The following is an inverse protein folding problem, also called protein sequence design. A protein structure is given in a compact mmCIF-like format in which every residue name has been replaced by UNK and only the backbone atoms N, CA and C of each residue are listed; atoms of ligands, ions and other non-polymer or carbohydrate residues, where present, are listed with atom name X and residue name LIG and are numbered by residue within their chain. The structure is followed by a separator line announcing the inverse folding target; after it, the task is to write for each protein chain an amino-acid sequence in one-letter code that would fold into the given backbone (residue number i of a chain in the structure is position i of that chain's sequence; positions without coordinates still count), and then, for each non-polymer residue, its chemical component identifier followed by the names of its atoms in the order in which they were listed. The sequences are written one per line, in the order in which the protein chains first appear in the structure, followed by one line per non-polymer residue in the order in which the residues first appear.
data_IF_054144095919
#
_entry.id   IF_054144095919
#
_cell.length_a   1.000
_cell.length_b   1.000
_cell.length_c   1.000
_cell.angle_alpha   90.00
_cell.angle_beta   90.00
_cell.angle_gamma   90.00
#
_symmetry.space_group_name_H-M   'P 1'
#
loop_
_entity.id
_entity.type
_entity.pdbx_description
1 polymer ?
#
# COMPACT_ATOMS: atom_id res chain seq x y z
N UNK A 1 20.46 19.76 10.68
CA UNK A 1 20.53 20.56 9.45
C UNK A 1 20.56 19.56 8.08
N UNK A 2 19.66 19.39 7.51
CA UNK A 2 19.43 19.25 6.21
C UNK A 2 19.77 19.26 5.12
N UNK A 3 20.12 18.38 4.53
CA UNK A 3 21.11 18.71 3.33
C UNK A 3 20.95 19.33 1.99
N UNK A 4 19.57 19.85 1.69
CA UNK A 4 19.71 20.40 0.95
C UNK A 4 19.53 21.87 1.36
N UNK A 5 19.28 22.25 2.55
CA UNK A 5 19.89 23.27 3.30
C UNK A 5 21.06 23.83 3.48
N UNK A 6 22.35 22.59 3.26
CA UNK A 6 23.35 22.90 3.44
C UNK A 6 24.22 23.01 1.39
N UNK A 7 23.55 22.42 0.93
CA UNK A 7 24.37 22.66 -0.37
C UNK A 7 24.29 24.12 -0.89
N UNK A 8 23.40 25.12 -1.33
CA UNK A 8 23.32 26.17 -1.40
C UNK A 8 24.36 26.99 -0.18
N UNK A 9 25.10 26.40 0.50
CA UNK A 9 26.25 27.04 1.12
C UNK A 9 27.38 27.02 0.25
N UNK A 10 27.91 25.64 -0.80
CA UNK A 10 28.87 25.88 -1.24
C UNK A 10 29.07 26.27 -2.56
N UNK A 11 29.61 26.70 -2.88
CA UNK A 11 30.12 27.59 -3.86
C UNK A 11 29.58 27.42 -5.41
N UNK A 12 29.64 25.70 -5.56
CA UNK A 12 29.05 25.33 -6.63
C UNK A 12 28.00 25.30 -6.71
N UNK A 13 27.09 25.12 -5.85
CA UNK A 13 25.46 25.10 -5.92
C UNK A 13 24.54 26.07 -5.32
N UNK A 14 25.74 27.51 -5.12
CA UNK A 14 24.81 28.62 -4.93
C UNK A 14 23.99 29.19 -5.83
N UNK A 15 24.26 28.90 -7.15
CA UNK A 15 23.07 29.42 -8.24
C UNK A 15 22.06 28.02 -8.69
N UNK A 16 22.24 26.72 -8.16
CA UNK A 16 21.58 25.63 -8.00
C UNK A 16 19.71 26.11 -7.81
N UNK A 17 19.25 25.62 -8.98
CA UNK A 17 17.64 25.61 -8.83
C UNK A 17 16.65 24.29 -7.96
N UNK A 18 15.89 25.47 -7.26
CA UNK A 18 15.64 24.09 -6.55
C UNK A 18 15.45 22.61 -7.04
N UNK A 19 14.40 22.34 -7.86
CA UNK A 19 14.45 21.57 -8.81
C UNK A 19 15.97 20.13 -9.05
N UNK A 20 17.04 21.21 -8.79
CA UNK A 20 18.21 20.46 -9.15
C UNK A 20 18.64 20.35 -7.46
N UNK A 21 18.47 20.88 -6.48
CA UNK A 21 18.69 20.18 -5.62
C UNK A 21 17.73 18.96 -4.87
N UNK A 22 16.52 19.28 -5.50
CA UNK A 22 15.61 17.72 -5.18
C UNK A 22 16.21 17.00 -5.77
N UNK A 23 16.47 17.06 -7.41
CA UNK A 23 16.66 15.47 -8.13
C UNK A 23 18.36 15.22 -7.23
N UNK A 24 19.51 16.10 -6.74
CA UNK A 24 20.08 15.97 -5.78
C UNK A 24 20.33 15.17 -4.85
N UNK A 25 19.18 15.32 -4.14
CA UNK A 25 18.88 14.66 -2.36
C UNK A 25 18.01 13.19 -3.04
N UNK A 26 17.97 13.10 -4.20
CA UNK A 26 17.25 11.89 -4.78
C UNK A 26 18.07 10.94 -5.01
N UNK A 27 18.93 11.22 -5.59
CA UNK A 27 20.18 10.94 -6.28
C UNK A 27 21.03 10.18 -5.01
N UNK A 28 20.80 10.98 -4.04
CA UNK A 28 21.73 10.44 -2.66
C UNK A 28 20.99 9.46 -2.06
N UNK A 29 19.82 9.64 -1.84
CA UNK A 29 18.60 8.80 -0.93
C UNK A 29 18.96 7.41 -1.89
N UNK A 30 18.81 7.23 -3.30
CA UNK A 30 19.46 5.90 -3.95
C UNK A 30 20.54 5.46 -3.24
N UNK A 31 21.96 6.16 -3.77
CA UNK A 31 23.36 5.98 -3.22
C UNK A 31 23.13 5.38 -1.70
N UNK A 32 22.80 5.89 -0.72
CA UNK A 32 22.86 5.30 0.20
C UNK A 32 21.64 4.30 0.94
N UNK A 33 20.67 4.23 0.25
CA UNK A 33 20.25 3.21 0.28
C UNK A 33 20.24 1.67 -0.19
N UNK A 34 20.71 2.25 -1.64
CA UNK A 34 21.07 0.93 -1.98
C UNK A 34 22.88 0.36 -1.39
N UNK A 35 23.57 1.02 -0.91
CA UNK A 35 24.59 0.81 -0.58
C UNK A 35 24.34 0.28 0.70
N UNK A 36 23.48 0.74 1.24
CA UNK A 36 23.37 -0.29 3.03
C UNK A 36 21.64 -1.19 3.04
N UNK A 37 21.14 -1.52 1.47
CA UNK A 37 19.79 -1.99 1.20
C UNK A 37 19.72 -3.10 2.49
N UNK A 38 20.61 -4.22 2.55
CA UNK A 38 20.80 -5.85 3.20
C UNK A 38 20.54 -4.58 4.41
N UNK A 39 21.30 -3.84 5.14
CA UNK A 39 20.84 -3.61 6.79
C UNK A 39 19.51 -2.97 6.61
N UNK A 40 19.07 -2.16 6.09
CA UNK A 40 18.05 -1.49 6.10
C UNK A 40 16.99 -1.74 5.62
N UNK A 41 16.78 -3.55 4.75
CA UNK A 41 15.62 -3.51 5.02
C UNK A 41 15.59 -4.86 6.00
N UNK A 42 16.54 -5.15 7.02
CA UNK A 42 16.38 -6.40 8.06
C UNK A 42 16.17 -5.53 8.96
N UNK A 43 16.38 -4.23 9.44
CA UNK A 43 16.32 -3.57 10.73
C UNK A 43 15.08 -3.54 11.59
N UNK A 44 13.91 -3.74 10.75
CA UNK A 44 12.71 -3.62 11.81
C UNK A 44 12.30 -5.55 11.92
N UNK A 45 12.50 -5.67 12.85
CA UNK A 45 11.68 -7.23 13.20
C UNK A 45 10.06 -7.39 13.39
N UNK A 46 9.46 -6.42 13.75
CA UNK A 46 7.73 -6.28 13.55
C UNK A 46 7.40 -6.23 12.35
N UNK A 47 7.90 -5.67 11.03
CA UNK A 47 8.44 -5.56 9.90
C UNK A 47 8.17 -7.19 9.50
N UNK A 48 9.24 -7.89 10.29
CA UNK A 48 8.67 -9.21 9.56
C UNK A 48 7.75 -10.15 10.21
N UNK A 49 7.72 -9.77 11.54
CA UNK A 49 6.56 -10.75 11.90
C UNK A 49 5.06 -10.44 11.17
N UNK A 50 4.82 -9.00 10.81
CA UNK A 50 3.86 -8.73 10.06
C UNK A 50 3.53 -9.38 8.23
N UNK A 51 4.77 -9.76 7.98
CA UNK A 51 4.88 -10.22 6.52
C UNK A 51 5.07 -11.69 6.74
N UNK A 52 5.60 -12.23 7.91
CA UNK A 52 5.12 -14.20 8.17
C UNK A 52 3.40 -14.04 8.63
N UNK A 53 2.71 -12.68 9.15
CA UNK A 53 1.39 -13.20 9.29
C UNK A 53 0.63 -12.85 7.57
N UNK A 54 0.57 -11.46 7.17
CA UNK A 54 0.22 -11.65 5.60
C UNK A 54 0.75 -13.24 4.69
N UNK A 55 1.34 -13.34 4.73
CA UNK A 55 2.07 -15.18 3.86
C UNK A 55 0.96 -16.02 4.70
N UNK A 56 0.68 -16.04 5.16
CA UNK A 56 -0.57 -17.18 6.49
C UNK A 56 -1.55 -16.91 5.77
N UNK A 57 -2.01 -15.18 5.72
CA UNK A 57 -3.16 -14.78 5.14
C UNK A 57 -3.31 -15.10 3.79
N UNK A 58 -2.35 -15.31 2.51
CA UNK A 58 -2.27 -15.12 1.43
C UNK A 58 -2.90 -17.10 0.99
N UNK A 59 -2.00 -18.00 2.18
CA UNK A 59 -2.50 -19.23 1.76
C UNK A 59 -3.87 -19.76 2.16
N UNK A 60 -4.13 -18.71 3.70
CA UNK A 60 -5.69 -19.18 3.93
C UNK A 60 -6.73 -18.47 3.14
N UNK A 61 -6.53 -17.29 2.11
CA UNK A 61 -7.71 -16.30 1.33
C UNK A 61 -7.34 -17.12 -0.25
N UNK A 62 -6.46 -17.90 -0.45
CA UNK A 62 -6.38 -18.30 -1.89
C UNK A 62 -8.04 -18.23 -2.84
N UNK A 63 -8.93 -18.83 -1.73
CA UNK A 63 -10.08 -18.92 -2.32
C UNK A 63 -10.88 -17.67 -2.84
N UNK A 64 -10.44 -16.52 -2.25
CA UNK A 64 -11.06 -15.16 -2.70
C UNK A 64 -11.04 -15.17 -4.23
N UNK A 65 -12.18 -14.92 -5.01
CA UNK A 65 -12.58 -14.42 -6.13
C UNK A 65 -13.23 -12.88 -6.33
N UNK A 66 -13.32 -12.60 -6.97
CA UNK A 66 -13.72 -10.72 -7.57
C UNK A 66 -14.96 -10.57 -6.61
N UNK A 67 -15.77 -11.67 -7.14
CA UNK A 67 -17.09 -11.30 -6.30
C UNK A 67 -17.27 -10.96 -5.28
N UNK A 68 -16.45 -11.77 -4.20
CA UNK A 68 -16.42 -11.78 -2.83
C UNK A 68 -15.59 -10.28 -2.41
N UNK A 69 -15.27 -9.17 -3.41
CA UNK A 69 -14.56 -7.84 -2.64
C UNK A 69 -15.75 -7.20 -3.42
N UNK A 70 -16.86 -7.27 -4.00
CA UNK A 70 -18.01 -6.71 -4.59
C UNK A 70 -17.59 -6.17 -6.08
N UNK A 71 -16.65 -6.75 -6.57
CA UNK A 71 -16.32 -6.77 -7.84
C UNK A 71 -16.58 -7.31 -9.37
N UNK A 72 -17.51 -6.97 -10.06
CA UNK A 72 -17.89 -7.89 -11.19
C UNK A 72 -16.88 -8.75 -11.79
N UNK A 73 -16.37 -10.08 -11.95
CA UNK A 73 -15.36 -10.59 -13.16
C UNK A 73 -15.33 -10.46 -14.27
N UNK A 74 -16.08 -9.88 -14.51
CA UNK A 74 -16.35 -9.19 -16.59
C UNK A 74 -15.56 -8.06 -16.52
N UNK A 75 -15.68 -7.15 -15.55
CA UNK A 75 -15.04 -6.36 -15.59
C UNK A 75 -13.33 -5.81 -15.85
N UNK A 76 -12.85 -7.35 -15.69
CA UNK A 76 -11.07 -6.93 -15.78
C UNK A 76 -10.99 -8.60 -16.35
N UNK A 77 -9.90 -8.62 -16.75
CA UNK A 77 -9.43 -9.50 -17.30
C UNK A 77 -8.31 -10.44 -16.69
N UNK A 78 -7.96 -11.60 -16.58
CA UNK A 78 -6.70 -11.97 -15.62
C UNK A 78 -5.44 -11.80 -16.56
N UNK A 79 -5.11 -11.31 -17.77
CA UNK A 79 -4.12 -11.24 -17.49
C UNK A 79 -3.65 -9.67 -17.29
N UNK A 80 -4.49 -8.78 -17.04
CA UNK A 80 -4.13 -7.46 -16.67
C UNK A 80 -3.85 -7.71 -15.25
N UNK A 81 -4.79 -8.45 -14.56
CA UNK A 81 -4.76 -9.01 -12.54
C UNK A 81 -3.08 -9.48 -12.55
N UNK A 82 -2.62 -10.07 -13.57
CA UNK A 82 -1.37 -10.74 -13.57
C UNK A 82 -0.10 -9.62 -13.89
N UNK A 83 -0.51 -8.88 -14.50
CA UNK A 83 0.29 -7.87 -15.26
C UNK A 83 0.90 -7.08 -13.98
N UNK A 84 -0.27 -6.58 -13.59
CA UNK A 84 -0.60 -5.23 -12.47
C UNK A 84 0.52 -6.09 -10.87
N UNK A 85 -0.08 -7.66 -10.78
CA UNK A 85 0.23 -8.03 -9.73
C UNK A 85 2.21 -8.73 -10.41
N UNK A 86 2.53 -8.45 -11.24
CA UNK A 86 4.03 -8.87 -11.70
C UNK A 86 4.27 -7.35 -11.45
N UNK A 87 3.69 -6.26 -11.93
CA UNK A 87 4.39 -4.82 -11.40
C UNK A 87 4.65 -4.85 -9.77
N UNK A 88 3.84 -5.11 -9.03
CA UNK A 88 3.78 -5.38 -7.60
C UNK A 88 5.12 -6.28 -7.13
N UNK A 89 5.26 -7.36 -7.68
CA UNK A 89 6.09 -8.12 -7.50
C UNK A 89 7.68 -7.69 -7.83
N UNK A 90 7.78 -7.10 -8.46
CA UNK A 90 9.61 -5.75 -8.85
C UNK A 90 9.55 -4.83 -7.34
N UNK A 91 9.09 -4.97 -6.73
CA UNK A 91 9.39 -4.46 -4.83
C UNK A 91 10.19 -5.09 -4.76
N UNK A 92 10.33 -6.38 -4.84
CA UNK A 92 11.31 -7.03 -3.67
C UNK A 92 12.89 -7.02 -4.49
N UNK A 93 12.79 -6.53 -6.09
CA UNK A 93 13.72 -6.15 -7.05
C UNK A 93 14.92 -4.96 -6.76
N UNK A 94 14.04 -3.90 -6.17
CA UNK A 94 13.95 -2.71 -5.95
C UNK A 94 14.83 -2.57 -4.86
N UNK A 95 15.95 -1.51 -4.84
CA UNK A 95 16.72 -1.32 -3.42
C UNK A 95 16.86 0.32 -3.30
N UNK A 96 15.68 1.33 -3.91
CA UNK A 96 15.34 2.62 -3.48
C UNK A 96 14.14 2.76 -2.63
N UNK A 97 13.64 3.48 -2.06
CA UNK A 97 12.41 3.56 -1.33
C UNK A 97 11.56 4.30 -3.28
N UNK A 98 11.80 5.24 -3.26
CA UNK A 98 11.57 5.68 -4.45
C UNK A 98 11.08 4.50 -5.85
N UNK A 99 12.52 3.71 -6.04
CA UNK A 99 11.76 2.84 -7.22
C UNK A 99 10.97 1.68 -6.99
N UNK A 100 10.36 1.60 -5.47
CA UNK A 100 9.63 0.58 -4.64
C UNK A 100 8.56 1.62 -4.86
N UNK A 101 8.26 2.78 -4.55
CA UNK A 101 6.81 3.60 -4.60
C UNK A 101 6.48 3.33 -6.99
N UNK A 102 7.48 3.38 -7.16
CA UNK A 102 6.80 3.28 -8.88
C UNK A 102 6.51 2.21 -9.00
N UNK A 103 6.93 0.52 -8.28
CA UNK A 103 6.39 -1.02 -8.62
C UNK A 103 4.78 -0.52 -8.36
N UNK A 104 4.69 0.52 -7.18
CA UNK A 104 2.87 0.23 -6.55
C UNK A 104 2.24 1.26 -7.50
N UNK A 105 2.65 2.39 -7.83
CA UNK A 105 1.86 3.32 -8.63
C UNK A 105 1.96 2.99 -9.84
N UNK A 106 2.20 1.95 -10.81
CA UNK A 106 2.59 1.38 -11.79
C UNK A 106 1.65 0.82 -12.04
N UNK A 107 1.93 -0.43 -10.60
CA UNK A 107 0.19 -1.24 -10.61
C UNK A 107 -1.09 -0.25 -10.39
N UNK A 108 -1.69 0.80 -9.62
CA UNK A 108 -2.50 1.43 -9.47
C UNK A 108 -2.99 1.61 -11.16
N UNK A 109 -1.73 2.40 -12.05
CA UNK A 109 -1.95 2.50 -13.01
C UNK A 109 -2.58 2.10 -14.03
N UNK A 110 -2.71 0.60 -13.75
CA UNK A 110 -3.15 -0.94 -14.29
C UNK A 110 -4.49 -0.59 -13.88
N UNK A 111 -4.77 -0.71 -12.73
CA UNK A 111 -5.85 -1.19 -12.29
C UNK A 111 -6.69 -0.06 -12.63
N UNK A 112 -6.34 1.40 -12.38
CA UNK A 112 -7.37 2.70 -12.88
C UNK A 112 -7.42 2.70 -14.40
N UNK A 113 -6.54 2.13 -15.04
CA UNK A 113 -6.82 1.98 -16.62
C UNK A 113 -7.90 1.33 -16.82
N UNK A 114 -8.08 0.27 -16.40
CA UNK A 114 -8.83 -1.00 -16.70
C UNK A 114 -10.48 -0.56 -15.76
N UNK A 115 -10.70 0.10 -14.71
CA UNK A 115 -11.73 0.34 -14.08
C UNK A 115 -12.10 1.77 -15.33
N UNK A 116 -11.20 2.36 -15.82
CA UNK A 116 -11.37 3.73 -16.41
C UNK A 116 -12.26 3.09 -18.09
N UNK A 117 -11.87 1.90 -18.47
CA UNK A 117 -12.16 1.31 -19.98
C UNK A 117 -13.58 0.90 -19.35
N UNK A 118 -13.70 0.24 -18.43
CA UNK A 118 -15.17 -0.56 -18.11
C UNK A 118 -16.40 0.78 -17.73
N UNK A 119 -15.70 2.08 -17.46
CA UNK A 119 -17.04 3.18 -17.27
C UNK A 119 -16.89 3.40 -18.66
N UNK A 120 -15.97 3.59 -19.39
CA UNK A 120 -16.44 3.89 -20.67
C UNK A 120 -16.93 3.27 -21.68
N UNK A 121 -16.91 2.13 -21.57
CA UNK A 121 -17.98 0.79 -21.84
C UNK A 121 -19.37 0.45 -21.52
N UNK A 122 -19.41 1.06 -20.13
CA UNK A 122 -21.09 0.93 -19.51
C UNK A 122 -21.56 2.77 -19.68
N UNK A 123 -20.73 3.59 -20.22
CA UNK A 123 -20.94 4.88 -19.82
C UNK A 123 -22.22 4.90 -20.55
N UNK A 124 -22.33 4.05 -21.83
CA UNK A 124 -23.88 3.80 -23.50
C UNK A 124 -25.00 3.16 -22.06
N UNK A 125 -24.69 2.72 -21.21
CA UNK A 125 -26.05 2.06 -20.14
C UNK A 125 -26.35 3.03 -19.15
N UNK A 126 -26.26 4.12 -18.49
CA UNK A 126 -26.57 4.88 -17.83
C UNK A 126 -26.27 4.29 -16.34
N UNK A 127 -25.36 4.14 -15.81
CA UNK A 127 -25.08 3.27 -14.75
C UNK A 127 -23.17 2.96 -14.65
N UNK A 128 -23.08 4.26 -14.77
CA UNK A 128 -21.34 4.13 -13.63
C UNK A 128 -20.97 5.99 -13.23
N UNK A 129 -20.51 6.47 -12.17
CA UNK A 129 -20.19 7.29 -11.70
C UNK A 129 -19.39 6.39 -10.63
N UNK A 130 -18.01 5.50 -11.27
CA UNK A 130 -17.01 5.06 -10.52
C UNK A 130 -15.86 5.94 -9.75
N UNK A 131 -16.13 6.10 -8.29
CA UNK A 131 -15.18 7.13 -7.88
C UNK A 131 -13.89 6.76 -7.29
N UNK A 132 -13.18 7.35 -6.79
CA UNK A 132 -11.47 6.97 -6.15
C UNK A 132 -11.62 6.02 -5.25
N UNK A 133 -12.57 5.62 -4.77
CA UNK A 133 -12.52 4.61 -3.88
C UNK A 133 -13.00 2.94 -4.57
N UNK A 134 -13.02 3.23 -5.86
CA UNK A 134 -13.68 1.76 -6.44
C UNK A 134 -12.50 0.88 -7.17
N UNK A 135 -11.31 1.06 -7.24
CA UNK A 135 -9.65 0.84 -6.54
C UNK A 135 -9.22 0.30 -5.84
N UNK A 136 -9.36 0.65 -4.80
CA UNK A 136 -9.20 -0.03 -3.53
C UNK A 136 -9.35 -2.00 -3.30
N UNK A 137 -10.78 -2.01 -3.70
CA UNK A 137 -10.90 -3.20 -3.61
C UNK A 137 -10.48 -4.41 -4.51
N UNK A 138 -10.44 -3.76 -6.27
CA UNK A 138 -9.56 -4.42 -6.88
C UNK A 138 -7.95 -4.20 -6.63
N UNK A 139 -7.39 -3.45 -6.08
CA UNK A 139 -5.99 -3.36 -5.63
C UNK A 139 -6.00 -4.61 -4.21
N UNK A 140 -6.89 -4.77 -3.93
CA UNK A 140 -6.92 -5.91 -2.64
C UNK A 140 -6.54 -6.99 -3.18
N UNK A 141 -7.68 -7.32 -3.99
CA UNK A 141 -7.45 -8.44 -5.05
C UNK A 141 -6.09 -9.07 -5.53
N UNK A 142 -5.60 -8.20 -6.29
CA UNK A 142 -4.50 -8.01 -7.29
C UNK A 142 -3.34 -8.49 -6.07
N UNK A 143 -3.20 -7.55 -5.19
CA UNK A 143 -2.61 -8.39 -3.93
C UNK A 143 -2.37 -9.33 -2.85
N UNK A 144 -3.70 -10.26 -3.09
CA UNK A 144 -4.06 -11.39 -2.80
C UNK A 144 -3.53 -12.66 -3.81
N UNK A 145 -3.95 -12.11 -5.15
CA UNK A 145 -3.30 -12.70 -6.01
C UNK A 145 -1.86 -12.97 -6.39
N UNK A 146 -0.89 -11.60 -6.24
CA UNK A 146 0.14 -11.16 -6.26
C UNK A 146 0.90 -12.36 -5.87
N UNK A 147 0.81 -12.34 -4.49
CA UNK A 147 0.85 -12.94 -2.71
C UNK A 147 2.67 -12.39 -2.70
N UNK A 148 3.14 -10.93 -3.13
CA UNK A 148 4.04 -10.71 -2.79
C UNK A 148 5.04 -10.20 -1.27
N UNK A 149 6.23 -11.31 -1.35
CA UNK A 149 7.00 -11.27 0.03
C UNK A 149 7.49 -10.12 0.44
N UNK A 150 7.50 -10.39 1.22
CA UNK A 150 8.22 -9.15 2.13
C UNK A 150 7.60 -8.22 2.44
N UNK A 151 6.70 -7.62 2.17
CA UNK A 151 5.57 -6.65 1.82
C UNK A 151 5.42 -5.51 2.65
N UNK A 152 5.08 -6.13 3.79
CA UNK A 152 5.48 -4.93 5.15
C UNK A 152 6.81 -4.28 5.43
N UNK A 153 7.96 -5.56 5.09
CA UNK A 153 9.70 -4.85 5.40
C UNK A 153 9.34 -4.09 3.95
N UNK A 154 9.01 -3.63 2.85
CA UNK A 154 9.39 -3.04 1.48
C UNK A 154 8.32 -2.12 2.11
N UNK A 155 7.50 -1.96 2.52
CA UNK A 155 6.29 -1.05 2.89
C UNK A 155 6.77 0.10 4.53
N UNK A 156 7.79 -0.99 5.14
CA UNK A 156 8.00 0.11 6.28
C UNK A 156 9.96 0.61 5.47
N UNK A 157 10.35 -0.20 5.05
CA UNK A 157 11.75 0.66 4.26
C UNK A 157 11.18 1.97 3.50
N UNK A 158 10.20 2.23 2.70
CA UNK A 158 9.44 3.37 2.00
C UNK A 158 9.50 4.13 3.07
N UNK A 159 8.31 3.84 4.38
CA UNK A 159 8.14 4.91 5.15
C UNK A 159 8.99 5.46 5.97
N UNK A 160 10.41 4.84 5.84
CA UNK A 160 11.35 5.24 6.75
C UNK A 160 12.46 5.99 6.16
N UNK A 161 12.92 5.34 4.81
CA UNK A 161 13.83 5.71 4.12
C UNK A 161 13.51 6.45 3.14
N UNK A 162 12.07 6.72 2.34
CA UNK A 162 11.69 7.71 1.58
C UNK A 162 12.50 9.56 2.21
N UNK A 163 12.87 10.11 1.24
CA UNK A 163 13.54 11.31 1.03
C UNK A 163 11.93 12.00 0.90
N UNK A 164 11.31 13.24 2.11
CA UNK A 164 10.55 13.95 1.67
C UNK A 164 10.63 14.96 1.35
N UNK A 165 10.80 15.65 0.37
CA UNK A 165 11.01 17.64 -0.07
C UNK A 165 10.07 18.00 1.03
N UNK A 166 10.68 19.63 1.37
CA UNK A 166 10.31 20.32 2.37
C UNK A 166 9.18 21.18 1.70
N UNK A 167 8.97 21.82 1.00
CA UNK A 167 8.47 22.56 0.00
C UNK A 167 7.84 21.78 -0.89
N UNK A 168 6.56 22.33 -1.81
CA UNK A 168 5.39 21.29 -2.47
C UNK A 168 5.46 20.89 -3.69
N UNK A 169 7.31 21.23 -4.01
CA UNK A 169 6.92 19.80 -5.20
C UNK A 169 6.73 18.87 -4.77
N UNK A 170 5.92 18.52 -4.52
CA UNK A 170 5.15 16.69 -3.60
C UNK A 170 5.86 15.58 -4.25
N UNK A 171 6.59 14.94 -3.31
CA UNK A 171 6.35 13.46 -3.98
C UNK A 171 4.47 13.54 -4.67
N UNK A 172 4.80 12.76 -5.97
CA UNK A 172 3.35 13.21 -6.83
C UNK A 172 1.96 12.87 -5.94
N UNK A 173 1.23 14.00 -5.83
CA UNK A 173 0.02 13.58 -5.14
C UNK A 173 -0.46 12.28 -5.11
N UNK A 174 -0.11 11.21 -6.57
CA UNK A 174 -0.06 9.80 -6.39
C UNK A 174 0.51 8.79 -5.85
N UNK A 175 1.63 9.12 -5.39
CA UNK A 175 2.79 8.65 -4.30
C UNK A 175 2.02 8.60 -3.00
N UNK A 176 1.82 9.41 -2.49
CA UNK A 176 1.35 9.99 -1.25
C UNK A 176 -0.05 8.94 -0.77
N UNK A 177 -1.15 8.99 -2.10
CA UNK A 177 -1.95 8.20 -2.62
C UNK A 177 -2.00 6.72 -2.50
N UNK A 178 -0.89 5.78 -2.77
CA UNK A 178 -0.88 5.06 -3.66
C UNK A 178 -0.16 4.33 -1.92
N UNK A 179 0.36 5.20 -1.37
CA UNK A 179 1.24 4.53 -0.55
C UNK A 179 0.02 4.40 1.18
N UNK A 180 -0.53 5.23 0.76
CA UNK A 180 -1.78 5.57 2.06
C UNK A 180 -2.96 3.81 0.98
N UNK A 181 -2.90 3.64 0.15
CA UNK A 181 -3.81 2.68 -0.34
C UNK A 181 -3.25 1.21 -0.06
N UNK A 182 -1.58 1.38 -0.25
CA UNK A 182 -1.63 0.18 0.23
C UNK A 182 -1.22 0.24 1.34
N UNK A 183 -1.10 0.27 2.15
CA UNK A 183 -1.46 0.49 4.02
C UNK A 183 -2.79 0.15 4.27
N UNK A 184 -3.64 0.67 3.63
CA UNK A 184 -5.55 0.49 4.18
C UNK A 184 -5.19 -1.17 3.68
N UNK A 185 -4.63 -1.42 1.92
CA UNK A 185 -4.80 -2.64 1.51
C UNK A 185 -4.51 -4.10 1.90
N UNK A 186 -3.39 -4.00 2.81
CA UNK A 186 -2.02 -4.63 3.30
C UNK A 186 -2.99 -4.72 4.86
N UNK A 187 -3.75 -3.55 5.70
CA UNK A 187 -4.71 -3.83 6.64
C UNK A 187 -5.92 -4.76 6.47
N UNK A 188 -7.00 -4.39 5.56
CA UNK A 188 -7.55 -4.80 4.97
C UNK A 188 -7.45 -6.49 4.95
N UNK A 189 -6.25 -7.12 4.51
CA UNK A 189 -5.75 -8.20 4.45
C UNK A 189 -5.84 -9.37 5.76
N UNK A 190 -4.62 -8.16 6.09
CA UNK A 190 -4.96 -8.94 7.82
C UNK A 190 -6.47 -9.17 8.56
N UNK A 191 -7.20 -8.60 8.18
CA UNK A 191 -8.30 -8.57 8.83
C UNK A 191 -9.79 -8.91 8.37
N UNK A 192 -9.38 -9.45 6.96
CA UNK A 192 -10.80 -10.23 6.71
C UNK A 192 -10.53 -11.55 7.58
N UNK A 193 -12.14 -11.17 7.50
CA UNK A 193 -13.05 -12.07 8.02
C UNK A 193 -14.48 -12.37 7.30
N UNK A 194 -15.37 -13.53 7.66
CA UNK A 194 -16.53 -13.71 6.68
C UNK A 194 -17.52 -12.24 6.59
N UNK A 195 -17.69 -11.30 7.35
CA UNK A 195 -18.60 -10.32 7.67
C UNK A 195 -17.71 -9.31 6.60
N UNK A 196 -16.09 -9.20 5.94
CA UNK A 196 -15.73 -8.46 5.46
C UNK A 196 -15.53 -8.91 3.84
N UNK A 197 -16.30 -10.25 3.42
CA UNK A 197 -16.47 -10.46 2.15
C UNK A 197 -18.45 -10.38 2.04
N UNK A 198 -18.17 -10.47 0.48
CA UNK A 198 -19.40 -11.29 0.09
C UNK A 198 -19.66 -12.78 -0.26
N UNK A 199 -19.72 -13.35 0.63
CA UNK A 199 -20.90 -14.50 0.41
C UNK A 199 -21.74 -15.08 -0.20
N UNK A 200 -21.72 -15.90 -0.55
CA UNK A 200 -23.28 -16.66 -1.37
C UNK A 200 -23.60 -17.85 0.00
N UNK A 201 -24.96 -17.99 0.13
CA UNK A 201 -25.71 -18.38 0.73
C UNK A 201 -25.35 -19.98 1.49
N UNK A 202 -24.53 -20.42 0.04
CA UNK A 202 -23.86 -22.10 0.29
C UNK A 202 -22.05 -21.90 0.46
N UNK A 203 -21.82 -20.76 0.41
CA UNK A 203 -20.35 -20.62 0.81
C UNK A 203 -20.49 -20.26 2.23
N UNK A 204 -19.25 -21.48 2.33
CA UNK A 204 -18.75 -21.22 3.93
C UNK A 204 -17.51 -20.58 4.10
N UNK A 205 -17.15 -19.22 5.25
CA UNK A 205 -16.19 -18.88 5.20
C UNK A 205 -15.43 -20.11 5.83
N UNK A 206 -15.56 -20.56 6.85
CA UNK A 206 -14.21 -21.61 7.25
C UNK A 206 -14.25 -22.81 6.59
N UNK A 207 -14.73 -23.48 5.66
CA UNK A 207 -14.46 -24.38 4.91
C UNK A 207 -13.56 -24.11 3.59
N UNK A 208 -14.48 -22.96 3.27
CA UNK A 208 -13.05 -22.21 1.95
C UNK A 208 -11.83 -22.04 2.63
N UNK A 209 -11.46 -21.68 3.54
CA UNK A 209 -10.70 -21.35 4.81
C UNK A 209 -9.44 -22.66 5.05
N UNK A 210 -9.77 -23.81 5.33
CA UNK A 210 -9.56 -24.96 5.34
C UNK A 210 -8.91 -26.15 3.81
N UNK A 211 -10.24 -25.35 2.79
CA UNK A 211 -9.79 -25.69 1.62
C UNK A 211 -8.60 -25.09 1.17
N UNK A 212 -8.39 -24.17 1.38
CA UNK A 212 -7.36 -23.36 0.26
C UNK A 212 -6.07 -23.54 1.74
N UNK A 213 -6.44 -23.67 2.76
CA UNK A 213 -5.20 -24.52 3.53
C UNK A 213 -4.54 -25.86 2.91
N UNK A 214 -5.72 -26.55 3.13
CA UNK A 214 -5.31 -28.20 2.03
C UNK A 214 -4.39 -27.80 1.12
N UNK A 215 -5.13 -27.20 0.22
CA UNK A 215 -4.22 -26.86 -1.31
C UNK A 215 -3.37 -26.30 -0.94
N UNK A 216 -2.55 -25.51 -0.34
CA UNK A 216 -1.12 -25.26 -0.09
C UNK A 216 0.14 -25.68 0.95
N UNK A 217 -0.86 -26.80 1.45
CA UNK A 217 -0.08 -27.91 2.13
C UNK A 217 0.60 -28.90 1.68
N UNK A 218 -0.51 -29.27 0.44
CA UNK A 218 0.20 -30.38 -0.35
C UNK A 218 1.30 -29.35 -1.52
N UNK A 219 1.63 -28.61 -1.12
CA UNK A 219 2.70 -28.26 -2.18
C UNK A 219 3.92 -27.41 -0.91
N UNK A 220 3.55 -27.56 0.40
CA UNK A 220 4.58 -27.05 1.09
C UNK A 220 5.03 -27.47 2.72
N UNK A 221 5.78 -28.05 3.13
CA UNK A 221 5.53 -28.65 4.80
C UNK A 221 5.55 -27.13 6.12
N UNK A 222 4.64 -27.54 6.92
CA UNK A 222 4.39 -27.37 7.76
C UNK A 222 5.81 -26.00 8.49
N UNK A 223 4.98 -24.47 8.73
CA UNK A 223 5.23 -23.23 10.47
C UNK A 223 3.80 -23.32 11.12
N UNK A 224 4.54 -23.89 12.44
CA UNK A 224 2.96 -23.98 13.52
C UNK A 224 2.56 -22.41 13.74
N UNK A 225 1.38 -22.14 13.78
CA UNK A 225 0.52 -21.25 14.73
C UNK A 225 0.93 -20.08 15.75
N UNK A 226 1.24 -19.45 15.42
CA UNK A 226 1.55 -18.46 16.82
C UNK A 226 0.39 -16.99 16.67
N UNK A 227 -0.36 -17.04 17.86
CA UNK A 227 -1.18 -16.27 17.89
C UNK A 227 -1.16 -14.98 17.49
N UNK A 228 -1.44 -14.22 16.66
CA UNK A 228 -1.41 -12.66 16.63
C UNK A 228 -1.40 -11.70 17.55
N UNK A 229 -1.06 -10.85 18.09
CA UNK A 229 -1.84 -9.98 19.23
C UNK A 229 -2.26 -8.48 18.62
N UNK A 230 -3.38 -8.67 18.77
CA UNK A 230 -4.47 -7.17 18.18
C UNK A 230 -3.68 -5.96 18.75
N UNK A 231 -2.82 -5.74 19.89
CA UNK A 231 -2.15 -4.96 20.37
C UNK A 231 -1.36 -4.32 19.31
N UNK A 232 -0.67 -4.88 18.45
CA UNK A 232 0.50 -4.24 17.87
C UNK A 232 -0.09 -3.65 16.25
N UNK A 233 -1.14 -4.33 16.06
CA UNK A 233 -1.84 -3.74 15.11
C UNK A 233 -2.62 -2.52 15.50
N UNK A 234 -2.52 -1.94 16.55
CA UNK A 234 -3.45 -1.06 17.53
C UNK A 234 -2.31 0.36 17.04
N UNK A 235 -1.02 -0.28 17.41
CA UNK A 235 -0.05 0.84 17.58
C UNK A 235 0.49 0.91 16.10
N UNK A 236 0.49 0.30 15.18
CA UNK A 236 0.91 0.02 13.66
C UNK A 236 -0.23 1.17 12.81
N UNK A 237 -1.41 1.48 13.30
CA UNK A 237 -3.02 1.89 12.58
C UNK A 237 -3.23 2.88 13.81
N UNK A 238 -2.40 3.24 14.96
CA UNK A 238 -2.70 4.53 15.88
C UNK A 238 -2.54 5.65 14.55
N UNK A 239 -3.73 6.84 14.41
CA UNK A 239 -3.83 7.88 13.83
C UNK A 239 -2.19 8.41 13.98
N UNK A 240 -1.37 8.84 12.76
CA UNK A 240 0.15 10.01 12.88
C UNK A 240 -0.34 11.01 13.37
N UNK A 241 -1.91 11.74 13.54
CA UNK A 241 -2.42 12.75 14.54
C UNK A 241 -3.09 12.00 15.64
N UNK A 242 -2.44 12.90 16.52
CA UNK A 242 -3.19 12.74 18.35
C UNK A 242 -3.54 13.95 18.56
N UNK A 243 -2.99 15.36 17.80
CA UNK A 243 -3.71 16.53 18.05
C UNK A 243 -4.68 16.99 18.66
N UNK A 244 -5.01 18.11 19.12
CA UNK A 244 -6.55 19.09 18.99
C UNK A 244 -7.18 19.32 17.97
N UNK A 245 -8.44 19.07 17.89
CA UNK A 245 -9.20 19.08 16.45
C UNK A 245 -9.73 20.23 16.36
N UNK A 246 -9.52 21.31 16.13
CA UNK A 246 -9.87 22.56 16.71
C UNK A 246 -9.39 23.53 15.08
N UNK A 247 -10.21 24.70 14.39
CA UNK A 247 -9.90 25.17 13.10
C UNK A 247 -8.54 26.29 13.62
N UNK A 248 -8.92 26.61 15.22
CA UNK A 248 -7.28 27.75 15.45
C UNK A 248 -6.26 26.55 16.03
N UNK A 249 -6.36 25.33 15.87
CA UNK A 249 -4.95 24.95 15.98
C UNK A 249 -4.56 24.78 14.88
N UNK A 250 -5.41 24.01 13.86
CA UNK A 250 -4.85 23.61 12.19
C UNK A 250 -4.42 24.89 11.55
N UNK A 251 -5.12 26.06 11.41
CA UNK A 251 -4.31 27.29 11.16
C UNK A 251 -3.02 28.10 11.63
N UNK A 252 -2.88 27.08 12.76
CA UNK A 252 -1.65 27.92 13.69
C UNK A 252 -0.65 26.60 13.48
N UNK A 253 -1.01 25.27 12.62
CA UNK A 253 -0.22 24.19 12.93
C UNK A 253 -0.39 23.72 11.48
N UNK A 254 -0.51 24.36 10.32
CA UNK A 254 -1.07 23.49 8.80
C UNK A 254 -0.28 21.96 8.11
N UNK A 255 0.51 21.72 8.87
CA UNK A 255 1.65 20.50 8.84
C UNK A 255 0.42 19.17 9.43
N UNK A 256 0.17 19.99 10.66
CA UNK A 256 -0.90 18.89 11.33
C UNK A 256 -2.31 18.92 10.92
N UNK A 257 -2.87 19.34 9.81
CA UNK A 257 -4.07 19.34 9.15
C UNK A 257 -3.80 18.23 8.41
N UNK A 258 -2.96 18.15 7.13
CA UNK A 258 -2.74 16.84 6.72
C UNK A 258 -2.68 15.81 7.02
N UNK A 259 -1.57 15.82 8.30
CA UNK A 259 -1.82 14.62 8.84
C UNK A 259 -3.32 13.85 9.79
N UNK A 260 -3.84 14.95 10.35
CA UNK A 260 -5.55 14.28 10.74
C UNK A 260 -6.60 14.35 9.60
N UNK A 261 -6.23 14.55 8.14
CA UNK A 261 -7.13 14.47 6.98
C UNK A 261 -6.82 12.77 6.42
N UNK A 262 -5.11 12.79 6.29
CA UNK A 262 -5.05 11.28 6.04
C UNK A 262 -5.26 10.56 6.93
N UNK A 263 -5.74 10.52 8.06
CA UNK A 263 -6.02 9.42 9.17
C UNK A 263 -7.12 9.88 9.13
N UNK A 264 -7.91 10.59 9.08
CA UNK A 264 -9.33 10.97 9.51
C UNK A 264 -10.35 10.21 7.81
N UNK A 265 -9.43 10.00 6.65
CA UNK A 265 -9.90 9.35 5.80
C UNK A 265 -9.80 7.74 5.53
N UNK A 266 -8.39 7.31 6.26
CA UNK A 266 -8.09 5.93 6.55
C UNK A 266 -9.28 5.71 8.23
N UNK A 267 -9.93 6.32 8.37
CA UNK A 267 -11.00 6.00 9.48
C UNK A 267 -12.61 5.35 9.18
N UNK A 268 -12.46 7.04 8.19
CA UNK A 268 -13.44 6.96 7.38
C UNK A 268 -14.12 5.51 6.45
N UNK A 269 -13.53 5.23 5.63
CA UNK A 269 -13.47 3.94 5.19
C UNK A 269 -13.87 2.46 5.90
N UNK A 270 -13.35 2.89 7.14
CA UNK A 270 -13.53 1.47 8.23
C UNK A 270 -15.15 2.06 9.11
N UNK A 271 -15.45 3.06 8.82
CA UNK A 271 -16.76 3.16 9.42
C UNK A 271 -18.01 3.18 8.03
N UNK A 272 -17.99 2.86 7.25
CA UNK A 272 -18.90 2.58 5.92
C UNK A 272 -19.13 1.12 5.86
N UNK A 273 -19.94 0.39 7.05
CA UNK A 273 -20.52 -0.78 7.04
C UNK A 273 -20.86 -1.09 8.52
#
# INVERSE_FOLDING_TARGET
MLFEETLPKYPCWRSAKYSEIEEASEVLEFMITKEKYDLLMNSDNFAKELDESLMRCYQNLDFIELRHLDINPASIDQNSIAVAGNQLRMIGKCTSPRDKLICISNCFRIINSKLYEEIISNAHQGTSVHGADDSLPLFVYVLLKAKVPKLFSNFYFIKNYRYKPRREYRDPVEFKYTFTSLKIAMKFILEIKSNKLHLQADENFKELVKLSKKKTQATQTSVEDKSFRELELREMFSPAYTGEISVGHFISNPQELELFISDYFALLTIKKK
#
